data_IF_237059198642
#
_entry.id   IF_237059198642
#
_cell.length_a   1.000
_cell.length_b   1.000
_cell.length_c   1.000
_cell.angle_alpha   90.00
_cell.angle_beta   90.00
_cell.angle_gamma   90.00
#
_symmetry.space_group_name_H-M   'P 1'
#
loop_
_entity.id
_entity.type
_entity.pdbx_description
1 polymer ?
#
# COMPACT_ATOMS: atom_id res chain seq x y z
N UNK A 1 -12.02 -39.22 13.97
CA UNK A 1 -12.64 -38.29 13.96
C UNK A 1 -11.80 -36.92 14.05
N UNK A 2 -10.97 -36.86 15.47
CA UNK A 2 -10.65 -35.50 15.55
C UNK A 2 -9.43 -35.13 14.55
N UNK A 3 -8.38 -35.89 14.39
CA UNK A 3 -6.97 -35.57 13.53
C UNK A 3 -7.39 -35.30 12.35
N UNK A 4 -8.98 -35.72 12.00
CA UNK A 4 -9.54 -34.79 10.12
C UNK A 4 -10.05 -33.85 10.47
N UNK A 5 -10.14 -33.02 11.17
CA UNK A 5 -10.54 -31.59 11.56
C UNK A 5 -9.62 -31.10 11.71
N UNK A 6 -8.13 -31.27 12.48
CA UNK A 6 -7.35 -30.56 12.42
C UNK A 6 -6.54 -30.50 11.22
N UNK A 7 -6.07 -31.44 10.48
CA UNK A 7 -5.91 -31.04 9.14
C UNK A 7 -6.56 -30.33 8.26
N UNK A 8 -7.93 -29.99 8.01
CA UNK A 8 -8.52 -29.54 7.64
C UNK A 8 -8.50 -28.21 7.71
N UNK A 9 -8.47 -27.52 9.48
CA UNK A 9 -7.94 -26.17 9.82
C UNK A 9 -6.94 -26.24 9.75
N UNK A 10 -5.75 -26.52 9.57
CA UNK A 10 -4.56 -25.99 9.27
C UNK A 10 -4.11 -26.24 7.84
N UNK A 11 -5.38 -26.76 7.12
CA UNK A 11 -5.02 -26.00 5.58
C UNK A 11 -5.44 -25.08 5.17
N UNK A 12 -6.64 -24.65 5.77
CA UNK A 12 -7.53 -23.80 5.05
C UNK A 12 -6.73 -22.32 5.94
N UNK A 13 -6.35 -22.29 7.26
CA UNK A 13 -5.07 -21.26 7.67
C UNK A 13 -4.07 -20.90 7.04
N UNK A 14 -3.24 -21.96 6.40
CA UNK A 14 -2.24 -22.03 5.36
C UNK A 14 -2.87 -21.52 3.81
N UNK A 15 -3.84 -21.35 3.69
CA UNK A 15 -4.65 -21.14 2.30
C UNK A 15 -4.72 -19.68 2.48
N UNK A 16 -5.33 -19.36 3.64
CA UNK A 16 -5.57 -17.65 4.39
C UNK A 16 -4.22 -16.62 4.34
N UNK A 17 -3.29 -17.71 4.84
CA UNK A 17 -1.93 -17.42 5.08
C UNK A 17 -1.36 -16.73 3.95
N UNK A 18 -1.18 -17.64 2.96
CA UNK A 18 -0.79 -17.78 1.49
C UNK A 18 -1.20 -16.58 0.20
N UNK A 19 -2.91 -16.32 0.79
CA UNK A 19 -3.89 -15.31 -0.01
C UNK A 19 -3.19 -14.16 0.99
N UNK A 20 -3.18 -14.17 1.79
CA UNK A 20 -2.75 -12.23 2.21
C UNK A 20 -1.80 -12.61 2.02
N UNK A 21 -0.46 -13.01 2.15
CA UNK A 21 0.75 -12.82 1.54
C UNK A 21 0.97 -12.35 0.26
N UNK A 22 -0.08 -12.76 -0.52
CA UNK A 22 0.40 -12.68 -2.12
C UNK A 22 -0.71 -11.26 -2.22
N UNK A 23 -1.65 -10.69 -1.67
CA UNK A 23 -2.49 -9.53 -1.49
C UNK A 23 -1.13 -8.22 -0.86
N UNK A 24 -0.51 -8.81 -0.13
CA UNK A 24 0.08 -8.09 0.45
C UNK A 24 1.23 -7.24 -0.56
N UNK A 25 2.04 -8.72 -1.18
CA UNK A 25 3.26 -8.51 -1.80
C UNK A 25 2.62 -7.63 -3.36
N UNK A 26 0.96 -8.19 -3.74
CA UNK A 26 0.61 -6.92 -4.92
C UNK A 26 1.02 -5.22 -4.90
N UNK A 27 -0.01 -5.30 -3.04
CA UNK A 27 0.03 -3.96 -2.56
C UNK A 27 1.50 -3.55 -2.85
N UNK A 28 2.59 -4.14 -2.17
CA UNK A 28 3.95 -3.57 -2.49
C UNK A 28 4.18 -3.28 -3.69
N UNK A 29 4.17 -3.87 -4.82
CA UNK A 29 4.57 -4.04 -5.87
C UNK A 29 3.86 -2.59 -6.40
N UNK A 30 2.82 -2.76 -6.15
CA UNK A 30 1.90 -1.01 -6.56
C UNK A 30 2.31 -0.05 -6.11
N UNK A 31 2.70 0.26 -4.57
CA UNK A 31 3.19 1.06 -4.27
C UNK A 31 5.10 1.47 -4.93
N UNK A 32 5.83 0.46 -5.35
CA UNK A 32 6.76 0.60 -5.74
C UNK A 32 6.61 0.96 -7.80
N UNK A 33 5.65 0.82 -7.93
CA UNK A 33 5.16 1.03 -9.29
C UNK A 33 4.82 2.56 -9.48
N UNK A 34 3.75 2.87 -8.68
CA UNK A 34 3.67 4.03 -8.54
C UNK A 34 4.75 5.61 -7.87
N UNK A 35 5.95 5.05 -7.96
CA UNK A 35 6.93 5.72 -7.19
C UNK A 35 7.01 6.80 -5.82
N UNK A 36 8.23 7.27 -6.29
CA UNK A 36 8.42 8.25 -4.95
C UNK A 36 7.94 9.58 -4.95
N UNK A 37 6.93 9.95 -5.62
CA UNK A 37 6.75 11.16 -6.48
C UNK A 37 5.67 11.66 -5.36
N UNK A 38 5.96 12.84 -4.95
CA UNK A 38 4.88 13.46 -3.94
C UNK A 38 4.93 12.49 -2.85
N UNK A 39 5.69 12.31 -1.95
CA UNK A 39 5.85 11.43 -0.93
C UNK A 39 6.92 11.93 0.08
N UNK A 40 6.37 12.44 1.84
CA UNK A 40 7.41 12.68 2.45
C UNK A 40 9.15 12.21 2.02
N UNK A 41 10.31 12.57 2.79
CA UNK A 41 11.74 12.15 2.54
C UNK A 41 11.85 10.95 3.18
N UNK A 42 11.05 10.71 4.43
CA UNK A 42 10.94 9.29 5.02
C UNK A 42 10.57 8.12 4.26
N UNK A 43 9.47 8.41 3.82
CA UNK A 43 8.69 7.15 2.62
C UNK A 43 9.35 7.20 1.38
N UNK A 44 10.14 8.40 1.02
CA UNK A 44 11.05 8.00 -0.16
C UNK A 44 12.08 6.96 -0.19
N UNK A 45 12.96 7.46 1.16
CA UNK A 45 13.62 6.13 1.56
C UNK A 45 13.34 4.51 1.81
N UNK A 46 12.04 5.19 2.18
CA UNK A 46 11.47 3.44 1.77
C UNK A 46 11.40 2.87 0.80
N UNK A 47 11.24 3.60 0.04
CA UNK A 47 10.73 3.53 -1.20
C UNK A 47 12.06 2.93 -2.63
N UNK A 48 13.32 3.68 -2.16
CA UNK A 48 15.28 3.82 -2.38
C UNK A 48 15.33 2.75 -2.40
N UNK A 49 15.27 1.67 -1.47
CA UNK A 49 15.48 -0.03 -1.03
C UNK A 49 15.33 -0.85 -2.22
N UNK A 50 15.84 -1.82 -2.76
CA UNK A 50 14.97 -2.70 -3.84
C UNK A 50 14.38 -3.45 -3.58
N UNK A 51 13.12 -3.03 -4.42
CA UNK A 51 11.69 -4.09 -4.04
C UNK A 51 11.86 -5.61 -3.36
N UNK A 52 12.95 -6.28 -3.88
CA UNK A 52 13.19 -7.42 -3.22
C UNK A 52 13.48 -7.47 -1.60
N UNK A 53 14.55 -6.62 -1.21
CA UNK A 53 14.42 -6.58 0.13
C UNK A 53 13.07 -6.04 1.31
N UNK A 54 12.33 -5.60 0.88
CA UNK A 54 10.92 -5.82 1.26
C UNK A 54 10.23 -6.66 1.33
N UNK A 55 10.25 -7.35 -0.44
CA UNK A 55 9.46 -8.71 -0.03
C UNK A 55 10.14 -10.08 0.59
N UNK A 56 11.24 -9.47 0.84
CA UNK A 56 12.09 -11.19 1.59
C UNK A 56 11.57 -10.70 3.10
N UNK A 57 10.70 -10.18 3.70
CA UNK A 57 10.63 -9.89 5.02
C UNK A 57 9.46 -10.96 5.11
N UNK A 58 9.38 -11.14 7.24
CA UNK A 58 8.03 -11.49 7.44
C UNK A 58 6.95 -10.67 6.85
N UNK A 59 5.82 -11.47 6.83
CA UNK A 59 4.85 -10.93 6.44
C UNK A 59 3.84 -9.90 7.34
N UNK A 60 3.88 -10.08 8.71
CA UNK A 60 3.67 -8.82 9.44
C UNK A 60 4.45 -7.68 8.70
N UNK A 61 6.16 -7.66 9.05
CA UNK A 61 6.51 -6.64 8.50
C UNK A 61 6.53 -6.20 7.53
N UNK A 62 6.16 -6.74 6.12
CA UNK A 62 5.73 -6.51 4.73
C UNK A 62 4.23 -5.72 4.85
N UNK A 63 3.11 -6.30 5.90
CA UNK A 63 2.01 -5.14 6.08
C UNK A 63 2.24 -4.44 6.78
N UNK A 64 2.78 -3.60 7.57
CA UNK A 64 3.47 -2.78 8.20
C UNK A 64 4.04 -1.66 7.27
N UNK A 65 5.00 -2.22 6.68
CA UNK A 65 5.47 -1.52 5.75
C UNK A 65 4.15 -0.85 4.73
N UNK A 66 3.78 -1.72 4.50
CA UNK A 66 2.63 -1.05 3.09
C UNK A 66 1.73 -0.24 4.11
N UNK A 67 1.04 -0.40 5.32
CA UNK A 67 0.04 -0.04 5.88
C UNK A 67 0.73 1.52 6.32
N UNK A 68 1.91 1.74 6.87
CA UNK A 68 2.69 3.22 6.60
C UNK A 68 2.59 3.90 5.11
N UNK A 69 3.46 3.09 4.41
CA UNK A 69 3.04 3.80 3.20
C UNK A 69 2.10 4.16 2.61
N UNK A 70 0.87 3.79 2.50
CA UNK A 70 -0.45 3.89 2.07
C UNK A 70 -0.77 5.41 3.06
N UNK A 71 -0.76 4.73 4.42
CA UNK A 71 -1.71 6.28 5.06
C UNK A 71 -0.78 7.51 4.57
N UNK A 72 0.77 7.30 4.78
CA UNK A 72 1.48 8.57 3.94
C UNK A 72 0.88 9.18 2.61
N UNK A 73 0.61 8.52 1.95
CA UNK A 73 0.56 8.52 0.70
C UNK A 73 -1.10 9.64 0.80
N UNK A 74 -1.98 9.15 1.54
CA UNK A 74 -3.51 9.24 1.99
C UNK A 74 -3.27 10.33 2.42
N UNK A 75 -2.43 10.49 3.53
CA UNK A 75 -2.21 11.89 4.24
C UNK A 75 -2.11 13.51 3.38
N UNK A 76 -0.59 12.83 2.55
CA UNK A 76 -0.54 13.40 1.60
C UNK A 76 -0.88 14.38 0.64
N UNK A 77 -2.15 13.53 -0.39
CA UNK A 77 -3.20 13.54 -1.29
C UNK A 77 -3.89 14.28 -0.41
N UNK A 78 -4.43 14.01 0.71
CA UNK A 78 -5.53 15.29 1.89
C UNK A 78 -4.75 16.25 2.16
N UNK A 79 -3.49 16.67 2.20
CA UNK A 79 -2.86 17.35 2.43
C UNK A 79 -2.86 18.90 0.79
N UNK A 80 -2.79 17.97 -0.24
CA UNK A 80 -2.87 18.95 -1.30
C UNK A 80 -4.19 18.36 -1.85
N UNK A 81 -5.52 18.21 -1.60
CA UNK A 81 -6.84 18.58 -2.24
C UNK A 81 -6.84 20.17 -2.18
N UNK A 82 -6.85 20.87 -1.14
CA UNK A 82 -7.27 22.28 -1.07
C UNK A 82 -6.92 22.90 -2.50
N UNK A 83 -5.07 22.39 -2.74
CA UNK A 83 -4.00 23.05 -3.33
C UNK A 83 -4.87 22.64 -4.78
N UNK A 84 -5.31 21.61 -5.04
CA UNK A 84 -5.61 21.22 -6.14
C UNK A 84 -6.48 22.00 -6.61
N UNK A 85 -7.67 21.85 -5.74
CA UNK A 85 -9.35 22.54 -5.68
C UNK A 85 -8.63 23.81 -6.29
N UNK A 86 -7.96 24.66 -5.94
CA UNK A 86 -7.31 26.18 -6.08
C UNK A 86 -7.16 26.02 -7.94
N UNK A 87 -5.95 25.39 -8.09
CA UNK A 87 -5.11 25.75 -9.74
C UNK A 87 -6.61 25.12 -10.46
N UNK A 88 -7.31 24.14 -9.96
CA UNK A 88 -8.29 23.49 -11.04
C UNK A 88 -9.46 24.96 -11.27
N UNK A 89 -9.96 25.79 -10.57
CA UNK A 89 -10.46 26.87 -10.39
C UNK A 89 -10.02 27.80 -11.76
N UNK A 90 -8.60 28.06 -11.12
CA UNK A 90 -8.04 29.19 -12.34
C UNK A 90 -7.91 28.65 -13.82
N UNK A 91 -7.61 27.19 -14.04
CA UNK A 91 -7.34 26.49 -15.35
C UNK A 91 -8.73 26.24 -15.74
N UNK A 92 -9.72 25.68 -14.66
CA UNK A 92 -11.40 25.55 -15.80
C UNK A 92 -11.83 26.77 -14.73
N UNK A 93 -11.93 28.08 -15.08
CA UNK A 93 -13.29 29.03 -14.57
C UNK A 93 -14.50 28.50 -15.05
N UNK A 94 -15.16 28.42 -14.04
CA UNK A 94 -16.82 28.08 -14.37
C UNK A 94 -17.21 29.08 -15.52
N UNK A 95 -17.31 28.32 -16.64
CA UNK A 95 -18.11 28.98 -17.82
C UNK A 95 -19.43 29.13 -16.64
N UNK A 96 -19.46 30.69 -16.62
CA UNK A 96 -21.09 31.34 -16.09
C UNK A 96 -21.96 31.32 -17.52
N UNK A 97 -22.97 31.27 -16.69
CA UNK A 97 -24.13 31.24 -17.82
C UNK A 97 -24.60 32.36 -18.27
#
# INVERSE_FOLDING_TARGET
MWEHRNSVQHLEDNVQLRECSRLVNDGIHSQFDMGPTDLPKVVQRMLAVKRRTVLNKPLVNREEWLKLVRMERTAYRRALAPQRRILHGFFHPAQAP
#
